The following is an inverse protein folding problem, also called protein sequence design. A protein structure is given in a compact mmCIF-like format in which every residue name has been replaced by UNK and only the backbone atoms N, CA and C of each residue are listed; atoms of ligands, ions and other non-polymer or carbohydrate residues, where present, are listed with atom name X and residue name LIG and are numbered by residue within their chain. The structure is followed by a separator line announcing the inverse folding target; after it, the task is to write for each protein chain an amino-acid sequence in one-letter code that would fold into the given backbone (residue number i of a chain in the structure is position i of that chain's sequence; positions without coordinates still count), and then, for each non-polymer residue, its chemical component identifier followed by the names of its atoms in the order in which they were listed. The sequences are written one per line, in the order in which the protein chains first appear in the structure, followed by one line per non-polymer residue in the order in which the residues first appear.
data_IF_770031407747
#
_entry.id   IF_770031407747
#
_cell.length_a   1.000
_cell.length_b   1.000
_cell.length_c   1.000
_cell.angle_alpha   90.00
_cell.angle_beta   90.00
_cell.angle_gamma   90.00
#
_symmetry.space_group_name_H-M   'P 1'
#
loop_
_entity.id
_entity.type
_entity.pdbx_description
1 polymer ?
#
# COMPACT_ATOMS: atom_id res chain seq x y z
N UNK A 1 44.65 20.22 -68.72
CA UNK A 1 44.12 20.83 -68.14
C UNK A 1 43.18 20.78 -68.17
N UNK A 2 42.06 20.28 -67.21
CA UNK A 2 40.60 20.22 -67.06
C UNK A 2 40.52 20.30 -65.78
N UNK A 3 39.92 21.27 -64.77
CA UNK A 3 39.36 20.84 -63.17
C UNK A 3 38.27 20.19 -63.67
N UNK A 4 37.54 19.42 -63.26
CA UNK A 4 36.30 18.85 -62.65
C UNK A 4 36.08 19.68 -61.16
N UNK A 5 35.12 20.36 -60.96
CA UNK A 5 34.71 20.65 -59.77
C UNK A 5 33.19 19.94 -59.48
N UNK A 6 33.51 19.37 -58.56
CA UNK A 6 32.89 18.30 -57.65
C UNK A 6 31.70 19.18 -56.98
N UNK A 7 30.34 19.12 -57.38
CA UNK A 7 29.45 20.34 -56.70
C UNK A 7 28.94 18.82 -55.51
N UNK A 8 29.31 19.01 -54.07
CA UNK A 8 28.63 18.15 -53.24
C UNK A 8 27.24 18.71 -52.65
N UNK A 9 26.19 18.21 -53.38
CA UNK A 9 24.47 18.44 -52.88
C UNK A 9 24.27 18.07 -51.30
N UNK A 10 24.47 18.88 -50.63
CA UNK A 10 24.25 18.32 -48.88
C UNK A 10 22.71 18.59 -48.96
N UNK A 11 22.07 17.46 -48.94
CA UNK A 11 20.54 17.29 -48.75
C UNK A 11 20.22 17.44 -47.17
N UNK A 12 19.99 18.12 -46.67
CA UNK A 12 19.31 19.06 -45.15
C UNK A 12 18.21 17.71 -44.68
N UNK A 13 18.13 16.94 -44.23
CA UNK A 13 16.85 16.69 -43.98
C UNK A 13 16.66 16.79 -42.61
N UNK A 14 15.64 17.84 -42.50
CA UNK A 14 14.60 18.01 -41.63
C UNK A 14 13.97 17.28 -40.93
N UNK A 15 14.21 16.57 -39.69
CA UNK A 15 13.44 15.78 -38.94
C UNK A 15 12.44 16.58 -38.19
N UNK A 16 11.14 16.36 -38.67
CA UNK A 16 9.89 17.29 -38.02
C UNK A 16 9.79 16.19 -36.18
N UNK A 17 10.47 16.24 -35.54
CA UNK A 17 9.99 16.09 -34.34
C UNK A 17 8.39 16.24 -34.03
N UNK A 18 7.47 15.42 -34.89
CA UNK A 18 6.51 15.14 -34.31
C UNK A 18 5.91 14.89 -32.35
N UNK A 19 5.67 16.27 -31.94
CA UNK A 19 5.59 16.33 -30.30
C UNK A 19 4.77 14.90 -29.99
N UNK A 20 5.32 14.52 -29.51
CA UNK A 20 4.46 12.89 -28.34
C UNK A 20 3.61 13.47 -27.74
N UNK A 21 2.22 13.55 -28.05
CA UNK A 21 1.04 13.68 -27.91
C UNK A 21 0.92 12.84 -26.49
N UNK A 22 1.76 13.39 -25.47
CA UNK A 22 1.50 12.37 -24.09
C UNK A 22 -0.06 12.39 -24.18
N UNK A 23 -0.81 11.01 -24.11
CA UNK A 23 -1.66 10.47 -24.62
C UNK A 23 -2.72 10.36 -23.10
N UNK A 24 -3.62 11.83 -22.90
CA UNK A 24 -4.06 12.62 -21.56
C UNK A 24 -4.73 11.05 -21.11
N UNK A 25 -3.99 10.16 -20.46
CA UNK A 25 -4.97 9.35 -19.92
C UNK A 25 -5.98 9.41 -18.79
N UNK A 26 -7.15 9.35 -18.86
CA UNK A 26 -8.43 9.92 -18.36
C UNK A 26 -8.61 9.67 -16.48
N UNK A 27 -7.58 9.12 -15.85
CA UNK A 27 -7.51 8.69 -14.65
C UNK A 27 -6.10 9.26 -13.97
N UNK A 28 -5.67 9.91 -13.28
CA UNK A 28 -4.81 9.80 -11.91
C UNK A 28 -4.80 9.03 -11.06
N UNK A 29 -3.62 8.82 -10.26
CA UNK A 29 -3.21 7.75 -9.42
C UNK A 29 -4.35 8.61 -7.68
N UNK A 30 -4.62 8.07 -7.33
CA UNK A 30 -5.04 8.58 -5.77
C UNK A 30 -4.31 7.92 -4.28
N UNK A 31 -5.18 7.90 -3.26
CA UNK A 31 -4.87 7.08 -2.36
C UNK A 31 -4.33 5.59 -2.41
N UNK A 32 -3.26 5.11 -1.21
CA UNK A 32 -3.11 3.51 -1.87
C UNK A 32 -3.52 3.04 -0.35
N UNK A 33 -4.33 1.86 -0.63
CA UNK A 33 -4.96 1.19 0.40
C UNK A 33 -4.18 -0.25 0.58
N UNK A 34 -4.13 -0.57 1.87
CA UNK A 34 -3.63 -1.74 2.29
C UNK A 34 -4.24 -2.73 2.77
N UNK A 35 -4.14 -4.10 2.29
CA UNK A 35 -5.55 -4.76 2.52
C UNK A 35 -4.97 -6.01 3.04
N UNK A 36 -5.21 -5.94 4.55
CA UNK A 36 -4.75 -7.22 4.98
C UNK A 36 -5.78 -8.58 5.28
N UNK A 37 -5.37 -10.03 4.51
CA UNK A 37 -6.10 -11.01 4.99
C UNK A 37 -6.34 -11.49 6.15
N UNK A 38 -7.33 -12.14 6.66
CA UNK A 38 -7.06 -12.86 8.30
C UNK A 38 -8.06 -13.43 8.33
N UNK A 39 -7.59 -15.01 8.69
CA UNK A 39 -8.44 -16.02 8.64
C UNK A 39 -8.72 -16.40 10.23
N UNK A 40 -9.84 -16.86 11.01
CA UNK A 40 -10.24 -16.66 12.44
C UNK A 40 -11.00 -17.99 11.83
N UNK A 41 -9.95 -18.82 13.04
CA UNK A 41 -10.16 -20.64 13.42
C UNK A 41 -11.87 -20.39 14.70
N UNK A 42 -12.63 -21.69 14.27
CA UNK A 42 -13.78 -21.32 14.79
C UNK A 42 -13.66 -21.47 16.11
N UNK A 43 -14.50 -21.04 16.31
CA UNK A 43 -14.22 -20.09 18.40
C UNK A 43 -13.97 -19.29 18.72
N UNK A 44 -13.03 -19.22 17.98
CA UNK A 44 -11.93 -17.44 18.19
C UNK A 44 -12.35 -16.09 17.56
N UNK A 45 -13.45 -16.12 17.24
CA UNK A 45 -13.81 -14.98 16.67
C UNK A 45 -14.15 -13.86 17.89
N UNK A 46 -14.15 -14.07 19.00
CA UNK A 46 -14.60 -13.07 20.53
C UNK A 46 -12.91 -13.07 20.57
N UNK A 47 -12.06 -13.81 20.75
CA UNK A 47 -10.69 -13.48 20.92
C UNK A 47 -10.27 -12.34 19.93
N UNK A 48 -10.59 -12.47 18.67
CA UNK A 48 -10.01 -12.30 17.51
C UNK A 48 -10.17 -10.32 17.69
N UNK A 49 -11.73 -10.36 17.66
CA UNK A 49 -12.54 -9.24 18.23
C UNK A 49 -12.02 -8.64 19.24
N UNK A 50 -11.97 -9.04 20.47
CA UNK A 50 -11.35 -8.67 21.56
C UNK A 50 -10.00 -7.61 21.48
N UNK A 51 -8.99 -7.97 20.28
CA UNK A 51 -7.73 -7.94 19.90
C UNK A 51 -7.79 -6.70 18.66
N UNK A 52 -8.71 -6.39 18.29
CA UNK A 52 -9.29 -5.89 17.02
C UNK A 52 -9.68 -4.48 17.70
N UNK A 53 -10.68 -4.66 18.99
CA UNK A 53 -10.97 -3.61 19.59
C UNK A 53 -10.14 -2.88 20.37
N UNK A 54 -9.22 -3.41 21.28
CA UNK A 54 -8.26 -3.65 21.76
C UNK A 54 -6.80 -2.63 21.34
N UNK A 55 -5.84 -3.42 21.36
CA UNK A 55 -4.77 -3.56 21.05
C UNK A 55 -4.22 -2.95 19.50
N UNK A 56 -5.26 -3.45 18.48
CA UNK A 56 -5.34 -2.92 17.22
C UNK A 56 -5.79 -1.37 17.12
N UNK A 57 -6.93 -1.26 17.49
CA UNK A 57 -7.26 -0.09 17.55
C UNK A 57 -6.48 0.82 17.70
N UNK A 58 -5.64 0.55 19.47
CA UNK A 58 -4.86 1.94 19.53
C UNK A 58 -3.32 1.97 19.12
N UNK A 59 -3.02 1.01 18.09
CA UNK A 59 -1.97 1.48 17.01
C UNK A 59 -2.72 1.89 16.18
N UNK A 60 -3.87 1.86 15.31
CA UNK A 60 -4.56 2.55 14.51
C UNK A 60 -5.23 4.34 14.48
N UNK A 61 -4.90 4.56 16.08
CA UNK A 61 -5.52 6.19 16.55
C UNK A 61 -4.45 6.37 16.51
N UNK A 62 -2.93 5.76 16.77
CA UNK A 62 -1.72 6.23 16.94
C UNK A 62 -1.44 6.78 15.40
N UNK A 63 -1.44 6.08 15.07
CA UNK A 63 -1.07 5.70 13.60
C UNK A 63 -1.73 7.30 12.57
N UNK A 64 -2.80 7.15 12.99
CA UNK A 64 -3.62 8.28 12.29
C UNK A 64 -3.86 9.56 12.82
N UNK A 65 -3.67 9.96 14.86
CA UNK A 65 -2.36 10.99 14.97
C UNK A 65 -1.47 11.35 14.26
N UNK A 66 -1.02 10.64 14.27
CA UNK A 66 0.61 10.58 13.24
C UNK A 66 0.62 11.16 11.90
N UNK A 67 -0.47 11.41 11.49
CA UNK A 67 -0.49 11.09 9.84
C UNK A 67 -0.05 10.16 9.08
N UNK A 68 0.33 9.24 9.63
CA UNK A 68 0.74 8.37 8.86
C UNK A 68 -0.36 7.47 8.04
N UNK A 69 -1.28 7.44 8.30
CA UNK A 69 -2.64 6.71 7.26
C UNK A 69 -3.69 7.70 7.72
N UNK A 70 -4.58 7.90 6.84
CA UNK A 70 -5.74 8.77 6.54
C UNK A 70 -7.08 8.14 7.34
N UNK A 71 -7.19 6.55 6.92
CA UNK A 71 -8.52 5.98 7.51
C UNK A 71 -7.83 4.44 7.51
N UNK A 72 -8.93 3.86 8.21
CA UNK A 72 -8.78 2.23 8.47
C UNK A 72 -10.11 2.01 8.48
N UNK A 73 -10.78 0.57 7.78
CA UNK A 73 -11.97 0.14 8.14
C UNK A 73 -11.41 -1.58 8.35
N UNK A 74 -12.49 -2.23 9.07
CA UNK A 74 -12.49 -3.75 9.60
C UNK A 74 -13.85 -3.98 8.53
N UNK A 75 -13.28 -5.15 7.76
CA UNK A 75 -14.37 -5.31 6.59
C UNK A 75 -14.49 -6.59 6.71
N UNK A 76 -16.37 -7.26 7.21
CA UNK A 76 -16.38 -8.79 7.11
C UNK A 76 -16.78 -9.42 6.16
N UNK A 77 -16.45 -10.63 5.61
CA UNK A 77 -16.73 -11.76 4.54
C UNK A 77 -17.99 -11.70 4.33
N UNK A 78 -18.86 -11.69 4.56
CA UNK A 78 -20.48 -11.68 4.68
C UNK A 78 -20.87 -13.12 3.58
N UNK A 79 -20.11 -13.24 2.41
CA UNK A 79 -20.62 -14.66 1.48
C UNK A 79 -18.98 -15.07 1.55
N UNK A 80 -18.27 -15.70 2.83
CA UNK A 80 -17.18 -16.23 2.43
C UNK A 80 -17.16 -17.67 1.39
N UNK A 81 -16.16 -17.80 0.88
CA UNK A 81 -15.80 -19.03 0.24
C UNK A 81 -15.20 -20.04 0.36
N UNK A 82 -15.26 -21.03 -0.05
CA UNK A 82 -13.99 -21.81 0.75
C UNK A 82 -12.64 -21.10 0.18
N UNK A 83 -11.71 -21.00 1.01
CA UNK A 83 -10.42 -20.32 0.84
C UNK A 83 -9.91 -19.09 0.75
N UNK A 84 -11.56 -18.26 1.33
CA UNK A 84 -11.42 -16.51 1.17
C UNK A 84 -11.68 -16.55 2.71
N UNK A 85 -10.79 -15.19 3.09
CA UNK A 85 -10.17 -14.91 4.59
C UNK A 85 -11.68 -14.56 4.75
N UNK A 86 -12.12 -14.77 6.54
CA UNK A 86 -13.03 -14.35 7.20
C UNK A 86 -12.64 -12.49 7.24
N UNK A 87 -11.94 -11.71 7.24
CA UNK A 87 -12.08 -10.14 7.58
C UNK A 87 -10.76 -9.59 6.62
N UNK A 88 -11.24 -8.55 5.94
CA UNK A 88 -10.14 -7.64 5.80
C UNK A 88 -9.60 -6.46 6.42
N UNK A 89 -8.38 -6.78 6.77
CA UNK A 89 -7.89 -5.06 7.88
C UNK A 89 -7.35 -4.20 6.50
N UNK A 90 -8.09 -3.19 6.18
CA UNK A 90 -8.18 -2.19 5.36
C UNK A 90 -7.25 -0.88 6.31
N UNK A 91 -6.14 -0.44 5.51
CA UNK A 91 -5.69 1.30 5.49
C UNK A 91 -5.41 1.81 4.75
N UNK A 92 -5.53 3.36 4.82
CA UNK A 92 -5.84 4.27 3.22
C UNK A 92 -4.63 4.95 3.18
N UNK A 93 -3.34 5.26 3.35
CA UNK A 93 -2.62 6.56 3.28
C UNK A 93 -2.34 7.12 2.03
N UNK A 94 -1.87 8.43 2.18
CA UNK A 94 -1.31 9.08 0.88
C UNK A 94 -0.42 9.04 -0.05
N UNK A 95 0.81 8.07 0.87
CA UNK A 95 1.84 7.25 -0.19
C UNK A 95 2.19 6.17 0.54
N UNK A 96 3.13 5.13 -0.07
CA UNK A 96 3.96 4.30 0.19
C UNK A 96 4.65 4.70 0.98
N UNK A 97 5.11 4.29 2.67
CA UNK A 97 6.28 4.64 3.11
C UNK A 97 7.61 4.06 2.62
N UNK A 98 8.49 5.14 2.53
CA UNK A 98 9.85 4.82 1.91
C UNK A 98 10.26 3.61 3.44
N UNK A 99 11.35 2.70 3.18
CA UNK A 99 11.61 1.87 4.26
C UNK A 99 12.63 3.26 5.61
N UNK A 100 13.13 4.15 4.87
CA UNK A 100 13.56 4.97 6.43
C UNK A 100 12.28 6.04 7.17
N UNK A 101 10.92 5.90 6.33
CA UNK A 101 10.47 6.31 6.98
C UNK A 101 9.32 4.91 8.06
N UNK A 102 9.72 4.00 7.92
CA UNK A 102 8.85 2.97 7.75
C UNK A 102 9.28 2.60 9.33
N UNK A 103 11.46 2.64 9.01
CA UNK A 103 12.04 2.76 10.52
C UNK A 103 11.60 3.56 11.71
N UNK A 104 11.73 5.33 11.36
CA UNK A 104 11.12 5.56 12.07
C UNK A 104 9.78 5.49 12.72
N UNK A 105 8.67 5.46 12.19
CA UNK A 105 7.32 4.68 12.65
C UNK A 105 7.46 3.74 13.12
N UNK A 106 8.11 2.77 13.22
CA UNK A 106 8.57 1.41 13.74
C UNK A 106 9.19 1.86 15.40
N UNK A 107 9.97 2.97 15.49
CA UNK A 107 10.39 3.15 16.43
C UNK A 107 9.87 4.20 17.16
N UNK A 108 8.64 4.99 16.48
CA UNK A 108 7.89 5.82 17.45
C UNK A 108 6.77 4.71 18.15
N UNK A 109 6.25 3.91 17.21
CA UNK A 109 5.74 3.19 17.36
C UNK A 109 5.75 2.45 18.78
N UNK A 110 6.96 1.63 18.93
CA UNK A 110 7.47 0.79 20.25
C UNK A 110 7.52 1.69 21.08
N UNK A 111 7.89 2.89 21.31
CA UNK A 111 8.17 3.88 22.60
C UNK A 111 6.58 4.65 23.08
N UNK A 112 5.76 4.21 22.10
CA UNK A 112 4.51 4.77 22.21
C UNK A 112 3.49 3.82 22.92
N UNK A 113 3.75 2.46 22.78
CA UNK A 113 3.17 1.27 22.98
C UNK A 113 4.23 0.27 24.28
N UNK A 114 5.38 1.39 24.84
CA UNK A 114 6.24 0.52 25.60
C UNK A 114 6.54 -0.73 25.37
N UNK A 115 7.19 -1.11 24.32
CA UNK A 115 7.13 -2.70 23.73
C UNK A 115 8.29 -2.24 22.77
N UNK A 116 9.03 -3.58 22.29
CA UNK A 116 9.89 -3.83 21.42
C UNK A 116 9.23 -4.31 19.84
N UNK A 117 9.92 -4.76 19.49
CA UNK A 117 9.80 -5.20 18.05
C UNK A 117 9.70 -6.88 17.96
N UNK A 118 10.62 -7.69 19.05
CA UNK A 118 10.45 -9.10 19.71
C UNK A 118 9.06 -9.15 20.57
N UNK A 119 9.16 -8.75 21.29
CA UNK A 119 7.35 -8.39 22.32
C UNK A 119 6.32 -8.73 21.05
N UNK A 120 6.47 -7.59 20.11
CA UNK A 120 5.03 -7.67 19.19
C UNK A 120 4.90 -9.05 18.38
N UNK A 121 6.21 -9.46 17.69
CA UNK A 121 6.34 -10.73 17.24
C UNK A 121 5.75 -12.24 18.48
N UNK A 122 6.07 -11.79 19.06
CA UNK A 122 5.77 -12.87 20.45
C UNK A 122 4.01 -12.90 20.52
N UNK A 123 4.25 -11.45 20.66
CA UNK A 123 2.88 -11.06 20.74
C UNK A 123 1.69 -11.81 19.22
N UNK A 124 2.00 -11.08 18.26
CA UNK A 124 1.88 -12.15 17.26
C UNK A 124 1.75 -13.64 17.23
N UNK A 125 2.65 -14.48 17.57
CA UNK A 125 3.03 -15.55 17.40
C UNK A 125 1.86 -15.95 18.74
N UNK A 126 1.36 -15.49 19.20
CA UNK A 126 0.11 -15.84 20.73
C UNK A 126 -1.14 -15.95 19.90
N UNK A 127 -1.41 -14.69 18.86
CA UNK A 127 -2.61 -15.04 18.12
C UNK A 127 -2.47 -15.89 16.71
N UNK A 128 -1.53 -16.21 16.77
CA UNK A 128 -1.19 -17.00 15.78
C UNK A 128 -1.93 -18.54 15.80
N UNK A 129 -2.27 -18.61 17.10
CA UNK A 129 -2.45 -20.38 17.95
C UNK A 129 -4.14 -20.26 17.03
N UNK A 130 -4.80 -18.53 16.46
CA UNK A 130 -6.75 -19.19 16.32
C UNK A 130 -6.69 -18.36 15.16
N UNK A 131 -5.35 -17.79 14.54
CA UNK A 131 -5.59 -17.05 13.40
C UNK A 131 -4.60 -17.10 12.68
N UNK A 132 -4.55 -16.66 11.12
CA UNK A 132 -4.33 -17.15 10.08
C UNK A 132 -3.97 -16.19 9.16
N UNK A 133 -2.70 -15.07 9.07
CA UNK A 133 -2.54 -13.89 8.09
C UNK A 133 -2.60 -15.25 6.59
N UNK A 134 -3.80 -14.30 6.14
CA UNK A 134 -3.43 -14.24 4.20
C UNK A 134 -2.96 -13.66 3.80
N UNK A 135 -2.77 -12.98 2.61
CA UNK A 135 -2.21 -11.96 1.85
C UNK A 135 -2.59 -10.99 2.58
N UNK A 136 -1.63 -9.96 1.69
CA UNK A 136 -1.41 -8.80 1.66
C UNK A 136 -1.66 -7.84 0.20
N UNK A 137 -2.19 -7.35 -0.02
CA UNK A 137 -2.88 -6.01 -1.37
C UNK A 137 -2.49 -4.98 -1.10
N UNK A 138 -1.44 -4.38 -2.26
CA UNK A 138 -0.97 -3.09 -2.13
C UNK A 138 -2.24 -2.26 -3.49
N UNK A 139 -3.21 -1.68 -3.36
CA UNK A 139 -3.88 -1.41 -4.21
C UNK A 139 -4.00 0.65 -4.12
N UNK A 140 -3.89 1.19 -5.43
CA UNK A 140 -3.94 2.46 -5.33
C UNK A 140 -5.26 3.21 -6.33
N UNK A 141 -6.16 3.97 -5.44
CA UNK A 141 -7.40 4.62 -5.99
C UNK A 141 -6.79 5.57 -7.54
N UNK A 142 -8.00 5.25 -8.35
CA UNK A 142 -7.84 5.48 -9.41
C UNK A 142 -9.13 7.08 -9.82
N UNK A 143 -8.94 8.09 -10.42
CA UNK A 143 -9.89 9.41 -9.69
C UNK A 143 -9.40 9.97 -11.33
N UNK A 144 -10.80 9.78 -11.89
CA UNK A 144 -11.40 10.79 -13.13
C UNK A 144 -10.67 12.30 -12.90
N UNK A 145 -9.51 12.48 -13.86
CA UNK A 145 -9.21 13.95 -14.19
C UNK A 145 -10.60 14.72 -14.68
N UNK A 146 -10.69 15.86 -13.90
CA UNK A 146 -11.74 16.82 -14.42
C UNK A 146 -10.85 17.52 -15.31
#
# INVERSE_FOLDING_TARGET
MNKLMLSMLGAATIAFAVPAAAQDYPLKGGRFWTVAEITVDDGHAGDYADYLAGAYRKNLDFSKKKGWMKDSFILSNVNKRAGEPDLYLVTISDHVATPAEEEAREREMNAFLATTARDQDKQSGVRAKYRKLGGSMLLQELLYKR
#
